data_IF_968851786312
#
_entry.id   IF_968851786312
#
_cell.length_a   1.000
_cell.length_b   1.000
_cell.length_c   1.000
_cell.angle_alpha   90.00
_cell.angle_beta   90.00
_cell.angle_gamma   90.00
#
_symmetry.space_group_name_H-M   'P 1'
#
loop_
_entity.id
_entity.type
_entity.pdbx_description
1 polymer ?
#
# COMPACT_ATOMS: atom_id res chain seq x y z
N UNK A 1 11.51 10.44 10.74
CA UNK A 1 11.83 9.37 11.42
C UNK A 1 12.65 9.37 12.59
N UNK A 2 13.41 10.18 13.11
CA UNK A 2 14.46 11.03 13.67
C UNK A 2 14.87 10.20 14.00
N UNK A 3 15.29 9.09 14.04
CA UNK A 3 16.42 7.86 13.41
C UNK A 3 17.46 8.21 12.25
N UNK A 4 18.78 8.04 12.23
CA UNK A 4 19.12 7.89 10.86
C UNK A 4 19.44 7.00 10.50
N UNK A 5 19.25 6.86 9.28
CA UNK A 5 19.16 5.56 8.38
C UNK A 5 20.22 4.43 8.70
N UNK A 6 20.18 2.68 8.86
CA UNK A 6 21.51 1.76 8.96
C UNK A 6 21.07 0.61 8.23
N UNK A 7 22.47 -0.12 8.13
CA UNK A 7 22.25 -1.04 7.17
C UNK A 7 21.58 -2.65 7.92
N UNK A 8 22.02 -2.25 9.07
CA UNK A 8 21.50 -3.71 10.31
C UNK A 8 19.99 -3.19 10.35
N UNK A 9 19.33 -3.03 9.47
CA UNK A 9 17.93 -2.79 9.72
C UNK A 9 16.83 -3.25 9.88
N UNK A 10 17.35 -4.95 9.87
CA UNK A 10 16.11 -5.86 9.23
C UNK A 10 15.38 -6.38 11.10
N UNK A 11 14.63 -5.66 11.69
CA UNK A 11 13.79 -5.90 12.99
C UNK A 11 12.60 -5.92 12.68
N UNK A 12 11.65 -6.32 13.41
CA UNK A 12 10.12 -7.00 13.84
C UNK A 12 10.25 -6.06 15.30
N UNK A 13 8.92 -5.45 15.79
CA UNK A 13 8.11 -5.21 16.75
C UNK A 13 7.50 -6.30 17.31
N UNK A 14 7.11 -6.49 18.43
CA UNK A 14 5.65 -7.62 18.84
C UNK A 14 5.09 -6.60 19.87
N UNK A 15 4.00 -6.17 19.68
CA UNK A 15 3.04 -6.27 21.09
C UNK A 15 2.00 -7.36 21.03
N UNK A 16 1.78 -7.54 22.51
CA UNK A 16 1.05 -8.78 23.14
C UNK A 16 0.46 -8.25 24.23
N UNK A 17 -1.10 -9.12 24.65
CA UNK A 17 -1.38 -8.81 25.68
C UNK A 17 -0.87 -9.22 26.76
N UNK A 18 -0.38 -8.47 28.09
CA UNK A 18 -0.21 -9.23 29.08
C UNK A 18 -0.55 -10.57 29.40
N UNK A 19 -2.24 -10.89 29.34
CA UNK A 19 -2.77 -11.80 29.98
C UNK A 19 -3.57 -11.99 28.99
N UNK A 20 -2.97 -12.94 27.89
CA UNK A 20 -4.49 -13.33 26.96
C UNK A 20 -5.47 -13.57 27.67
N UNK A 21 -6.85 -13.37 27.14
CA UNK A 21 -8.26 -13.56 27.40
C UNK A 21 -8.83 -15.25 26.89
N UNK A 22 -7.75 -15.48 25.69
CA UNK A 22 -7.83 -16.55 24.64
C UNK A 22 -6.80 -16.98 24.24
N UNK A 23 -6.23 -18.54 24.20
CA UNK A 23 -5.09 -18.98 23.83
C UNK A 23 -5.46 -18.83 22.35
N UNK A 24 -4.07 -18.73 21.30
CA UNK A 24 -4.51 -18.41 19.99
C UNK A 24 -5.05 -17.34 19.52
N UNK A 25 -4.69 -16.11 19.71
CA UNK A 25 -4.90 -14.37 19.38
C UNK A 25 -4.60 -14.58 17.92
N UNK A 26 -5.65 -13.74 17.06
CA UNK A 26 -5.48 -13.74 15.70
C UNK A 26 -4.08 -12.55 16.00
N UNK A 27 -3.20 -12.35 14.55
CA UNK A 27 -2.16 -11.84 14.44
C UNK A 27 -2.19 -10.96 13.28
N UNK A 28 -1.40 -9.68 13.39
CA UNK A 28 -1.59 -8.44 12.59
C UNK A 28 -0.23 -8.30 12.35
N UNK A 29 -0.26 -8.23 11.08
CA UNK A 29 1.32 -7.93 10.99
C UNK A 29 1.59 -6.80 9.74
N UNK A 30 2.42 -5.39 10.18
CA UNK A 30 2.05 -4.43 9.75
C UNK A 30 3.25 -4.00 8.50
N UNK A 31 2.97 -3.61 7.52
CA UNK A 31 4.05 -3.52 6.52
C UNK A 31 4.19 -2.05 5.72
N UNK A 32 4.92 -0.81 6.32
CA UNK A 32 4.99 -0.03 6.35
C UNK A 32 4.75 0.66 4.79
N UNK A 33 4.47 1.66 4.53
CA UNK A 33 5.02 2.98 3.52
C UNK A 33 5.73 3.69 2.71
N UNK A 34 6.09 4.37 2.36
CA UNK A 34 6.96 5.42 2.25
C UNK A 34 7.96 4.85 0.76
N UNK A 35 6.88 4.63 0.14
CA UNK A 35 7.37 4.57 -1.76
C UNK A 35 8.58 3.69 -2.21
N UNK A 36 9.02 2.60 -1.03
CA UNK A 36 9.86 1.46 -1.11
C UNK A 36 11.18 2.21 -0.99
N UNK A 37 11.54 3.49 -0.70
CA UNK A 37 13.02 4.35 -0.29
C UNK A 37 12.77 5.30 0.75
N UNK A 38 11.61 5.13 1.81
CA UNK A 38 11.55 5.90 2.88
C UNK A 38 10.56 4.70 4.07
N UNK A 39 10.53 5.41 5.12
CA UNK A 39 9.86 4.18 6.20
C UNK A 39 10.99 3.48 6.78
N UNK A 40 9.42 2.96 7.63
CA UNK A 40 10.27 2.36 9.12
C UNK A 40 8.69 1.49 10.03
N UNK A 41 9.31 0.93 10.77
CA UNK A 41 8.15 0.43 11.64
C UNK A 41 7.96 0.70 12.44
N UNK A 42 9.43 1.79 13.55
CA UNK A 42 9.52 2.74 14.96
C UNK A 42 8.47 3.57 14.77
N UNK A 43 7.82 4.61 14.29
CA UNK A 43 7.15 5.89 14.61
C UNK A 43 5.93 5.58 14.76
N UNK A 44 5.99 6.87 16.04
CA UNK A 44 4.85 6.62 17.17
C UNK A 44 3.26 6.51 17.11
N UNK A 45 3.12 6.62 15.27
CA UNK A 45 2.01 6.53 15.11
C UNK A 45 1.29 5.04 14.29
N UNK A 46 2.96 4.40 14.41
CA UNK A 46 2.30 3.09 14.53
C UNK A 46 2.41 1.91 15.43
N UNK A 47 2.57 2.43 17.28
CA UNK A 47 2.09 2.00 18.01
C UNK A 47 0.85 1.12 18.04
N UNK A 48 1.57 -0.51 18.60
CA UNK A 48 0.61 -1.49 18.71
C UNK A 48 -0.07 -1.83 19.77
N UNK A 49 -0.51 -0.82 20.34
CA UNK A 49 -0.74 -0.97 21.83
C UNK A 49 -2.33 -1.60 21.53
N UNK A 50 -2.90 -0.32 20.77
CA UNK A 50 -4.56 -0.59 20.69
C UNK A 50 -4.72 -1.74 20.40
N UNK A 51 -4.01 -2.73 18.93
CA UNK A 51 -4.38 -3.85 19.08
C UNK A 51 -4.49 -4.88 19.90
N UNK A 52 -3.13 -4.57 21.13
CA UNK A 52 -2.78 -5.53 22.06
C UNK A 52 -3.64 -5.89 23.13
N UNK A 53 -4.67 -4.27 23.24
CA UNK A 53 -5.68 -3.96 24.17
C UNK A 53 -6.63 -4.67 23.58
N UNK A 54 -7.01 -5.05 22.24
CA UNK A 54 -8.35 -5.66 21.98
C UNK A 54 -8.18 -7.39 21.45
N UNK A 55 -6.89 -7.28 21.80
CA UNK A 55 -6.58 -9.32 22.22
C UNK A 55 -5.99 -9.47 20.63
N UNK A 56 -5.25 -9.04 19.94
CA UNK A 56 -4.37 -9.38 18.74
C UNK A 56 -2.95 -9.26 18.94
N UNK A 57 -1.92 -10.19 18.95
CA UNK A 57 -1.25 -10.11 18.46
C UNK A 57 -0.76 -9.11 17.35
N UNK A 58 0.29 -7.69 17.62
CA UNK A 58 0.52 -6.79 16.82
C UNK A 58 1.87 -7.21 16.23
N UNK A 59 2.18 -6.85 14.95
CA UNK A 59 3.81 -7.26 14.74
C UNK A 59 4.03 -6.28 13.41
N UNK A 60 5.15 -5.25 13.64
CA UNK A 60 5.45 -4.56 12.94
C UNK A 60 6.99 -4.65 12.21
N UNK A 61 7.07 -4.41 10.81
CA UNK A 61 8.52 -5.35 10.31
C UNK A 61 9.23 -4.15 9.68
N UNK A 62 10.43 -4.06 9.41
CA UNK A 62 11.65 -3.53 8.87
C UNK A 62 11.59 -4.38 7.46
N UNK A 63 12.05 -3.34 6.26
CA UNK A 63 12.88 -4.18 5.13
C UNK A 63 13.48 -3.64 4.45
N UNK A 64 14.68 -3.99 3.67
CA UNK A 64 15.62 -2.86 2.94
C UNK A 64 14.19 -2.17 2.04
N UNK A 65 15.23 -0.94 1.45
CA UNK A 65 14.48 0.18 1.31
C UNK A 65 15.51 0.79 -0.40
N UNK A 66 15.37 1.37 -0.95
CA UNK A 66 15.84 1.58 -2.25
C UNK A 66 16.71 1.04 -2.64
N UNK A 67 18.22 1.35 -3.23
CA UNK A 67 18.55 0.03 -3.63
C UNK A 67 19.28 -0.96 -2.67
N UNK A 68 19.04 -0.75 -1.39
CA UNK A 68 19.01 -1.90 -0.77
C UNK A 68 17.87 -2.87 -1.19
N UNK A 69 16.74 -2.63 -0.93
CA UNK A 69 15.76 -3.66 -1.33
C UNK A 69 15.60 -3.85 -2.32
N UNK A 70 15.56 -3.12 -3.53
CA UNK A 70 15.69 -2.85 -5.22
C UNK A 70 16.35 -2.70 -5.71
N UNK A 71 16.92 -3.82 -6.67
CA UNK A 71 18.25 -3.16 -7.17
C UNK A 71 18.68 -4.61 -8.03
N UNK A 72 18.93 -4.73 -9.62
CA UNK A 72 18.71 -5.43 -10.52
C UNK A 72 19.97 -5.03 -11.18
N UNK A 73 21.26 -5.96 -11.35
CA UNK A 73 22.30 -5.47 -12.41
C UNK A 73 22.62 -7.47 -12.84
N UNK A 74 23.17 -7.59 -14.46
CA UNK A 74 23.11 -8.35 -15.09
C UNK A 74 24.28 -9.77 -14.47
N UNK A 75 25.09 -8.93 -13.84
CA UNK A 75 26.24 -9.84 -12.62
C UNK A 75 25.77 -10.31 -11.65
N UNK A 76 24.36 -9.99 -10.89
CA UNK A 76 23.60 -10.35 -10.07
C UNK A 76 22.88 -11.63 -10.48
N UNK A 77 22.13 -11.44 -11.76
CA UNK A 77 21.45 -12.42 -12.52
C UNK A 77 22.10 -13.69 -12.85
N UNK A 78 23.78 -14.00 -13.44
CA UNK A 78 24.47 -14.58 -13.40
C UNK A 78 24.78 -15.18 -12.15
N UNK A 79 25.30 -14.45 -11.26
CA UNK A 79 25.72 -15.00 -9.95
C UNK A 79 25.11 -16.00 -9.27
N UNK A 80 23.28 -15.87 -9.32
CA UNK A 80 22.23 -16.68 -9.03
C UNK A 80 21.04 -16.41 -9.49
N UNK A 81 21.38 -17.59 -11.07
CA UNK A 81 20.24 -17.46 -11.85
C UNK A 81 18.94 -18.00 -11.57
N UNK A 82 18.72 -19.21 -10.70
CA UNK A 82 17.55 -20.02 -10.30
C UNK A 82 17.47 -18.98 -8.71
N UNK A 83 18.09 -18.26 -8.31
CA UNK A 83 17.83 -17.22 -7.16
C UNK A 83 16.92 -16.32 -7.20
N UNK A 84 16.02 -16.06 -6.31
CA UNK A 84 15.27 -14.64 -6.20
C UNK A 84 15.92 -13.39 -6.34
N UNK A 85 15.93 -12.44 -7.63
CA UNK A 85 16.92 -11.35 -7.36
C UNK A 85 16.18 -10.40 -8.09
N UNK A 86 16.84 -9.19 -7.04
CA UNK A 86 16.34 -7.51 -7.03
C UNK A 86 14.93 -7.37 -6.54
N UNK A 87 14.94 -7.73 -5.42
CA UNK A 87 12.97 -7.99 -4.91
C UNK A 87 13.51 -8.09 -3.38
N UNK A 88 14.89 -7.63 -2.94
CA UNK A 88 15.11 -8.06 -1.32
C UNK A 88 14.01 -7.59 -0.31
N UNK A 89 13.56 -6.24 -0.57
CA UNK A 89 12.61 -5.53 0.31
C UNK A 89 11.60 -6.63 0.38
N UNK A 90 10.92 -7.38 -1.03
CA UNK A 90 9.73 -8.47 -0.25
C UNK A 90 10.39 -9.85 -0.17
N UNK A 91 11.89 -10.20 -0.37
CA UNK A 91 12.22 -11.42 0.91
C UNK A 91 12.46 -11.01 2.01
N UNK A 92 12.73 -9.86 2.58
CA UNK A 92 12.58 -9.25 3.95
C UNK A 92 11.23 -9.58 4.46
N UNK A 93 9.99 -8.90 3.61
CA UNK A 93 8.91 -8.91 4.36
C UNK A 93 8.41 -10.52 4.43
N UNK A 94 8.56 -11.65 3.51
CA UNK A 94 8.91 -13.06 3.49
C UNK A 94 9.13 -13.94 4.82
N UNK A 95 10.26 -13.66 4.80
CA UNK A 95 10.98 -13.69 5.64
C UNK A 95 10.59 -13.18 7.55
N UNK A 96 10.28 -12.00 7.54
CA UNK A 96 9.29 -11.72 8.68
C UNK A 96 8.02 -12.53 9.03
N UNK A 97 7.30 -12.62 7.68
CA UNK A 97 6.20 -13.38 7.61
C UNK A 97 6.34 -15.21 8.03
N UNK A 98 7.63 -15.60 7.76
CA UNK A 98 8.21 -16.82 8.61
C UNK A 98 8.50 -16.98 9.80
N UNK A 99 9.07 -15.72 10.25
CA UNK A 99 9.14 -15.94 11.53
C UNK A 99 8.47 -15.45 12.32
N UNK A 100 7.31 -14.99 11.71
CA UNK A 100 5.67 -15.19 12.52
C UNK A 100 5.18 -16.17 12.86
N UNK A 101 5.45 -17.20 11.48
CA UNK A 101 4.78 -18.60 11.15
C UNK A 101 5.19 -19.09 12.88
N UNK A 102 6.78 -18.76 12.50
CA UNK A 102 7.56 -19.68 13.36
C UNK A 102 7.50 -19.45 15.37
N UNK A 103 7.44 -18.00 15.42
CA UNK A 103 7.64 -17.83 16.68
C UNK A 103 6.58 -17.17 17.54
N UNK A 104 5.46 -16.64 16.61
CA UNK A 104 4.61 -16.14 17.13
C UNK A 104 3.21 -16.52 18.65
N UNK A 105 3.36 -17.85 18.49
CA UNK A 105 2.84 -18.65 19.35
C UNK A 105 3.23 -18.85 20.84
N UNK A 106 4.91 -17.95 20.64
CA UNK A 106 5.54 -17.78 21.94
C UNK A 106 4.74 -16.87 22.50
N UNK A 107 4.00 -15.66 21.58
CA UNK A 107 3.52 -14.42 22.71
C UNK A 107 1.98 -14.50 22.23
N UNK A 108 1.49 -15.45 22.31
CA UNK A 108 0.27 -16.17 22.48
C UNK A 108 -0.43 -15.74 21.27
N UNK A 109 0.15 -15.48 20.06
CA UNK A 109 -0.54 -15.51 18.43
C UNK A 109 -0.70 -16.84 18.04
N UNK A 110 -1.62 -16.89 17.44
CA UNK A 110 -1.96 -17.74 16.69
C UNK A 110 -1.23 -17.92 14.83
N UNK A 111 -0.27 -18.71 15.06
CA UNK A 111 0.99 -18.76 13.19
C UNK A 111 -0.53 -19.50 11.96
N UNK A 112 -1.72 -20.05 12.84
CA UNK A 112 -2.96 -20.13 11.19
C UNK A 112 -3.90 -18.81 11.59
N UNK A 113 -3.82 -17.84 11.99
CA UNK A 113 -4.66 -16.88 11.98
C UNK A 113 -3.75 -15.28 11.59
N UNK A 114 -3.36 -15.42 10.47
CA UNK A 114 -2.11 -13.93 10.29
C UNK A 114 -3.10 -13.30 9.36
N UNK A 115 -3.08 -12.12 9.41
CA UNK A 115 -3.81 -10.92 8.55
C UNK A 115 -2.39 -10.09 8.17
N UNK A 116 -2.06 -10.14 7.12
CA UNK A 116 -1.04 -8.93 7.15
C UNK A 116 -1.95 -7.77 6.14
N UNK A 117 -1.00 -6.66 6.45
CA UNK A 117 -1.23 -5.27 6.31
C UNK A 117 -0.80 -4.45 5.85
N UNK A 118 -1.23 -3.35 5.45
CA UNK A 118 0.08 -2.46 4.82
C UNK A 118 -0.77 -0.82 4.06
N UNK A 119 -0.12 -0.20 3.86
CA UNK A 119 -0.43 1.68 3.71
C UNK A 119 0.50 2.09 2.48
N UNK A 120 0.05 2.51 1.24
CA UNK A 120 0.77 3.09 -0.14
C UNK A 120 1.76 1.62 -0.24
N UNK A 121 3.15 1.69 -0.07
CA UNK A 121 3.73 1.14 -1.01
C UNK A 121 3.68 -0.31 -0.05
N UNK A 122 3.27 -0.23 1.27
CA UNK A 122 3.24 -1.49 2.51
C UNK A 122 2.00 -2.17 1.33
N UNK A 123 0.71 -1.52 0.89
CA UNK A 123 0.09 -1.62 0.66
C UNK A 123 -0.14 -2.56 -1.07
N UNK A 124 0.62 -1.46 -1.70
CA UNK A 124 0.89 -2.23 -2.57
C UNK A 124 2.28 -4.16 -2.27
N UNK A 125 3.03 -4.01 -1.20
CA UNK A 125 3.93 -5.08 -0.92
C UNK A 125 2.87 -6.08 -0.47
N UNK A 126 1.46 -6.19 0.33
CA UNK A 126 0.27 -6.39 0.43
C UNK A 126 -0.25 -7.47 -0.64
N UNK A 127 -0.56 -6.35 -1.83
CA UNK A 127 -1.11 -6.94 -2.90
C UNK A 127 -0.33 -8.02 -4.01
N UNK A 128 1.42 -7.27 -3.74
CA UNK A 128 2.20 -8.08 -4.06
C UNK A 128 2.55 -9.51 -3.71
N UNK A 129 2.47 -9.63 -2.12
CA UNK A 129 2.19 -11.12 -1.37
C UNK A 129 1.04 -11.93 -1.97
N UNK A 130 -0.36 -11.40 -1.96
CA UNK A 130 -1.26 -12.00 -2.34
C UNK A 130 -0.91 -13.01 -3.65
N UNK A 131 0.13 -12.47 -4.61
CA UNK A 131 0.22 -13.12 -6.08
C UNK A 131 1.58 -14.03 -5.62
N UNK A 132 2.51 -13.78 -5.05
CA UNK A 132 3.89 -14.00 -4.65
C UNK A 132 3.80 -15.72 -4.17
N UNK A 133 4.13 -16.90 -5.00
CA UNK A 133 4.55 -18.44 -4.81
C UNK A 133 5.26 -18.46 -3.46
N UNK A 134 6.28 -17.57 -2.81
CA UNK A 134 6.92 -17.39 -2.05
C UNK A 134 6.20 -17.64 -0.78
N UNK A 135 5.45 -16.22 -0.88
CA UNK A 135 4.27 -15.99 0.43
C UNK A 135 2.63 -17.02 0.72
N UNK A 136 3.11 -17.33 -0.35
CA UNK A 136 1.38 -18.47 0.12
C UNK A 136 1.42 -19.76 1.56
N UNK A 137 0.46 -19.52 1.75
CA UNK A 137 -0.13 -19.95 3.28
C UNK A 137 1.15 -19.28 4.51
N UNK A 138 1.62 -17.79 3.92
CA UNK A 138 1.90 -17.46 5.54
C UNK A 138 1.50 -16.20 6.36
N UNK A 139 0.03 -15.88 5.45
CA UNK A 139 -0.79 -15.23 6.20
C UNK A 139 -2.58 -15.89 5.90
N UNK A 140 -3.57 -15.28 6.49
CA UNK A 140 -5.05 -16.28 6.15
C UNK A 140 -5.70 -14.68 6.00
N UNK A 141 -5.34 -14.39 6.35
CA UNK A 141 -5.90 -12.55 5.71
C UNK A 141 -5.38 -11.29 4.89
N UNK A 142 -6.05 -10.40 4.30
CA UNK A 142 -5.14 -9.14 3.52
C UNK A 142 -5.73 -8.14 3.79
N UNK A 143 -5.44 -7.37 4.36
CA UNK A 143 -5.97 -5.31 4.29
C UNK A 143 -4.94 -4.62 3.40
N UNK A 144 -5.74 -3.95 2.13
CA UNK A 144 -4.73 -2.98 1.55
C UNK A 144 -5.14 -1.46 1.78
N UNK A 145 -4.65 -0.57 2.18
CA UNK A 145 -5.10 0.35 2.47
C UNK A 145 -4.29 1.38 1.51
N UNK A 146 -4.63 2.23 0.42
CA UNK A 146 -4.50 3.20 -0.33
C UNK A 146 -2.96 2.13 -1.39
N UNK A 147 -2.96 1.26 -1.60
CA UNK A 147 -2.24 -0.01 -2.24
C UNK A 147 -1.81 -0.38 -4.02
N UNK A 148 -3.02 0.83 -4.50
CA UNK A 148 -2.77 0.58 -5.97
C UNK A 148 -3.40 -0.49 -6.33
N UNK A 149 -2.25 -1.74 -7.73
CA UNK A 149 -2.61 -2.70 -8.00
C UNK A 149 -3.08 -2.62 -9.38
N UNK A 150 -3.36 -1.59 -10.37
CA UNK A 150 -3.58 -1.50 -11.39
C UNK A 150 -2.29 -1.48 -12.49
N UNK A 151 -2.89 -2.46 -13.30
CA UNK A 151 -1.85 -2.47 -14.21
C UNK A 151 -1.25 -1.41 -15.02
N UNK A 152 -0.33 -0.99 -15.31
CA UNK A 152 0.25 0.25 -15.93
C UNK A 152 0.06 1.71 -14.77
N UNK A 153 -0.68 1.15 -14.05
CA UNK A 153 -0.71 2.21 -12.78
C UNK A 153 0.76 2.37 -12.32
N UNK A 154 0.65 3.58 -11.11
CA UNK A 154 1.71 4.20 -10.31
C UNK A 154 2.75 3.32 -9.79
N UNK A 155 2.27 2.22 -9.30
CA UNK A 155 2.87 1.08 -8.85
C UNK A 155 3.75 0.18 -9.44
N UNK A 156 3.52 0.49 -10.77
CA UNK A 156 3.64 -0.91 -12.14
C UNK A 156 5.43 -1.46 -11.98
N UNK A 157 5.30 -2.57 -12.11
CA UNK A 157 6.87 -3.30 -11.59
C UNK A 157 7.66 -3.04 -13.07
N UNK A 158 8.44 -2.75 -12.89
CA UNK A 158 9.40 -3.03 -14.32
C UNK A 158 9.73 -4.40 -14.73
N UNK A 159 9.58 -4.84 -15.04
CA UNK A 159 10.72 -6.52 -16.16
C UNK A 159 11.86 -6.54 -16.01
N UNK A 160 12.32 -7.49 -15.07
CA UNK A 160 13.62 -7.68 -14.40
C UNK A 160 14.90 -6.85 -15.45
N UNK A 161 14.70 -7.30 -16.74
CA UNK A 161 15.38 -6.73 -17.69
C UNK A 161 15.78 -5.55 -17.94
N UNK A 162 14.82 -4.32 -17.42
CA UNK A 162 14.51 -3.19 -17.82
C UNK A 162 14.91 -2.51 -16.44
N UNK A 163 14.83 -3.43 -15.40
CA UNK A 163 15.47 -3.25 -13.54
C UNK A 163 16.78 -3.39 -13.92
N UNK A 164 17.88 -4.55 -14.76
CA UNK A 164 19.01 -4.76 -15.22
C UNK A 164 19.54 -3.26 -15.91
N UNK A 165 18.88 -2.69 -16.50
CA UNK A 165 18.95 -1.76 -17.45
C UNK A 165 19.82 -0.39 -16.54
N UNK A 166 18.55 -0.61 -15.81
CA UNK A 166 18.39 0.75 -14.86
C UNK A 166 19.45 0.43 -13.90
N UNK A 167 20.06 -0.87 -13.38
CA UNK A 167 20.82 -1.02 -12.20
C UNK A 167 22.24 -0.90 -13.47
N UNK A 168 22.52 -0.86 -14.23
CA UNK A 168 23.87 -0.76 -15.01
C UNK A 168 24.10 0.53 -15.12
N UNK A 169 23.00 1.73 -15.90
CA UNK A 169 23.35 3.35 -15.70
C UNK A 169 23.24 3.30 -14.15
N UNK A 170 22.60 2.93 -12.95
CA UNK A 170 23.11 3.45 -11.70
C UNK A 170 24.45 3.31 -11.37
N UNK A 171 25.08 1.57 -11.52
CA UNK A 171 26.81 1.64 -11.33
C UNK A 171 27.54 2.07 -12.34
N UNK A 172 27.38 2.83 -13.60
CA UNK A 172 28.07 3.83 -14.83
C UNK A 172 27.89 5.03 -13.70
N UNK A 173 26.43 5.20 -13.20
CA UNK A 173 26.54 6.69 -12.22
C UNK A 173 27.42 7.08 -11.47
N UNK A 174 27.91 5.58 -10.93
CA UNK A 174 28.92 5.73 -9.27
C UNK A 174 29.89 5.37 -9.90
N UNK A 175 30.66 5.40 -11.27
CA UNK A 175 31.72 5.18 -11.70
C UNK A 175 32.50 3.37 -11.87
N UNK A 176 31.01 2.65 -12.01
CA UNK A 176 31.78 1.42 -11.90
C UNK A 176 31.19 1.14 -13.30
N UNK A 177 32.09 1.11 -14.46
CA UNK A 177 31.53 0.62 -15.56
C UNK A 177 31.38 -0.80 -16.31
N UNK A 178 30.74 -1.17 -16.62
CA UNK A 178 30.17 -2.96 -16.86
C UNK A 178 29.32 -3.41 -16.16
N UNK A 179 29.18 -4.60 -16.81
CA UNK A 179 27.70 -5.38 -16.24
C UNK A 179 28.57 -6.88 -15.72
N UNK A 180 29.52 -7.52 -15.68
CA UNK A 180 30.38 -8.69 -15.45
C UNK A 180 30.70 -8.38 -13.76
N UNK A 181 31.40 -9.56 -13.26
CA UNK A 181 31.81 -9.98 -11.83
C UNK A 181 32.47 -8.89 -11.44
N UNK A 182 33.11 -8.24 -12.12
CA UNK A 182 34.12 -7.31 -11.81
C UNK A 182 33.81 -6.22 -11.41
N UNK A 183 32.39 -5.18 -12.38
CA UNK A 183 31.39 -4.79 -12.05
C UNK A 183 30.67 -4.91 -10.79
N UNK A 184 30.60 -6.10 -10.44
CA UNK A 184 29.80 -5.96 -9.30
C UNK A 184 30.63 -6.43 -8.08
N UNK A 185 31.49 -6.56 -7.86
CA UNK A 185 32.43 -6.68 -7.07
C UNK A 185 33.14 -4.94 -6.23
N UNK A 186 33.01 -4.17 -7.14
CA UNK A 186 33.53 -2.85 -7.05
C UNK A 186 31.89 -2.55 -6.47
N UNK A 187 30.56 -2.42 -7.20
CA UNK A 187 29.37 -2.04 -6.67
C UNK A 187 29.37 -2.57 -4.81
N UNK A 188 29.36 -3.23 -4.53
CA UNK A 188 29.93 -3.68 -3.14
C UNK A 188 30.75 -3.51 -2.49
N UNK A 189 31.66 -3.04 -3.08
CA UNK A 189 32.81 -1.71 -2.06
C UNK A 189 32.02 -0.09 -1.67
N UNK A 190 31.03 0.28 -2.91
CA UNK A 190 30.65 1.65 -2.43
C UNK A 190 29.98 1.49 -1.18
N UNK A 191 30.05 2.80 -0.57
CA UNK A 191 29.89 2.89 0.61
C UNK A 191 28.19 3.34 0.66
N UNK A 192 27.61 3.02 1.93
CA UNK A 192 26.01 2.92 1.71
C UNK A 192 25.69 4.34 0.91
N UNK A 193 26.05 5.83 1.66
CA UNK A 193 25.93 6.91 1.52
C UNK A 193 25.63 6.91 -0.48
N UNK A 194 26.69 5.70 -0.93
CA UNK A 194 27.05 6.12 -2.34
C UNK A 194 25.62 5.34 -3.00
N UNK A 195 25.48 3.96 -2.62
CA UNK A 195 24.29 3.76 -2.65
C UNK A 195 22.84 4.63 -3.04
N UNK A 196 22.51 5.37 -1.50
CA UNK A 196 21.27 6.32 -1.15
C UNK A 196 21.68 6.84 -2.22
N UNK A 197 22.82 7.97 -2.61
CA UNK A 197 22.69 9.24 -3.29
C UNK A 197 21.56 10.26 -3.13
N UNK A 198 21.08 10.11 -2.30
CA UNK A 198 19.66 11.30 -1.74
C UNK A 198 18.88 10.31 -2.35
N UNK A 199 18.09 9.76 -2.90
CA UNK A 199 17.59 8.23 -3.30
C UNK A 199 16.47 8.23 -1.99
N UNK A 200 14.54 9.12 -2.55
CA UNK A 200 13.75 9.79 -1.10
C UNK A 200 12.50 9.77 -2.18
N UNK A 201 11.04 9.58 -1.38
CA UNK A 201 10.10 9.72 -2.01
C UNK A 201 10.17 11.46 -2.94
N UNK A 202 10.87 12.44 -2.15
CA UNK A 202 11.13 13.63 -3.02
C UNK A 202 11.58 13.70 -4.38
N UNK A 203 12.53 12.66 -4.69
CA UNK A 203 13.68 13.03 -5.62
C UNK A 203 13.30 11.35 -6.67
N UNK A 204 12.64 10.42 -5.57
CA UNK A 204 12.77 9.35 -6.96
C UNK A 204 12.13 9.45 -7.95
N UNK A 205 11.19 10.39 -8.62
CA UNK A 205 11.07 10.39 -10.01
C UNK A 205 11.86 10.79 -10.81
N UNK A 206 13.17 11.60 -10.34
CA UNK A 206 14.16 12.24 -10.98
C UNK A 206 15.04 11.72 -11.29
N UNK A 207 14.79 10.34 -10.24
CA UNK A 207 16.05 9.22 -10.54
C UNK A 207 14.98 7.90 -10.76
N UNK A 208 14.65 8.02 -12.22
CA UNK A 208 13.65 6.67 -12.17
C UNK A 208 14.67 6.10 -13.40
N UNK A 209 16.37 6.86 -14.06
CA UNK A 209 17.14 6.11 -14.71
C UNK A 209 18.22 5.70 -14.20
N UNK A 210 17.74 5.77 -12.71
CA UNK A 210 19.22 5.01 -11.42
C UNK A 210 18.48 4.52 -10.30
N UNK A 211 17.03 3.77 -10.72
CA UNK A 211 16.24 3.37 -9.65
C UNK A 211 15.08 2.60 -10.30
N UNK A 212 14.79 1.18 -9.85
CA UNK A 212 14.06 1.06 -10.90
C UNK A 212 12.60 0.80 -9.98
N UNK A 213 12.94 0.37 -8.64
CA UNK A 213 12.11 -0.26 -8.07
C UNK A 213 11.60 -1.44 -7.67
N UNK A 214 10.75 -1.73 -7.17
CA UNK A 214 9.91 -3.51 -7.30
C UNK A 214 10.30 -3.93 -8.76
N UNK A 215 10.12 -5.03 -9.19
CA UNK A 215 10.43 -5.75 -10.60
C UNK A 215 9.74 -7.18 -10.55
N UNK A 216 9.21 -7.55 -11.66
CA UNK A 216 8.54 -8.70 -12.20
C UNK A 216 9.96 -9.57 -12.45
N UNK A 217 10.67 -10.47 -10.80
CA UNK A 217 11.72 -11.00 -11.58
C UNK A 217 11.24 -12.83 -11.37
N UNK A 218 10.00 -12.89 -11.80
CA UNK A 218 9.35 -13.98 -12.04
C UNK A 218 9.58 -15.16 -11.17
N UNK A 219 9.72 -14.61 -9.55
CA UNK A 219 9.87 -15.75 -8.90
C UNK A 219 9.21 -15.61 -7.37
N UNK A 220 8.85 -14.08 -7.38
CA UNK A 220 8.28 -12.91 -6.11
C UNK A 220 7.61 -12.56 -6.89
N UNK A 221 7.81 -11.86 -7.68
CA UNK A 221 6.57 -11.53 -8.32
C UNK A 221 6.86 -11.17 -9.72
N UNK A 222 5.68 -12.18 -10.15
CA UNK A 222 5.39 -13.09 -11.14
C UNK A 222 5.02 -12.85 -12.05
N UNK A 223 3.93 -11.49 -11.76
CA UNK A 223 3.19 -10.94 -12.77
C UNK A 223 2.30 -9.50 -11.82
N UNK A 224 1.79 -8.41 -12.54
CA UNK A 224 0.73 -7.83 -12.11
C UNK A 224 -0.12 -7.70 -11.26
N UNK A 225 -0.17 -7.60 -10.21
CA UNK A 225 -1.70 -7.56 -9.18
C UNK A 225 -2.78 -7.56 -9.99
N UNK A 226 -3.39 -6.86 -10.70
CA UNK A 226 -4.38 -7.06 -11.63
C UNK A 226 -4.65 -8.01 -12.70
N UNK A 227 -3.47 -8.69 -13.49
CA UNK A 227 -3.50 -9.58 -13.71
C UNK A 227 -3.78 -11.12 -13.46
N UNK A 228 -3.24 -10.68 -12.04
CA UNK A 228 -3.20 -11.86 -10.87
C UNK A 228 -4.31 -12.16 -10.94
N UNK A 229 -5.11 -11.26 -10.29
CA UNK A 229 -6.26 -10.59 -9.58
C UNK A 229 -7.46 -11.32 -11.52
N UNK A 230 -7.62 -10.96 -12.34
CA UNK A 230 -8.41 -11.13 -13.25
C UNK A 230 -8.62 -12.55 -13.32
N UNK A 231 -7.22 -13.32 -13.58
CA UNK A 231 -6.84 -14.87 -13.43
C UNK A 231 -7.72 -16.10 -12.70
N UNK A 232 -7.79 -14.78 -11.18
CA UNK A 232 -8.12 -16.33 -10.08
C UNK A 232 -6.82 -16.47 -9.46
N UNK A 233 -5.71 -16.27 -10.08
CA UNK A 233 -4.15 -16.43 -9.24
C UNK A 233 -4.25 -16.03 -7.81
N UNK A 234 -4.39 -15.37 -7.04
CA UNK A 234 -4.04 -14.77 -6.10
C UNK A 234 -4.59 -15.51 -4.85
N UNK A 235 -3.67 -15.34 -3.81
CA UNK A 235 -4.16 -16.15 -2.37
C UNK A 235 -5.79 -15.68 -1.98
N UNK A 236 -6.40 -16.69 -2.17
CA UNK A 236 -7.81 -16.91 -1.82
C UNK A 236 -8.20 -16.83 -0.47
N UNK A 237 -7.92 -15.48 0.16
CA UNK A 237 -8.28 -15.07 1.51
C UNK A 237 -9.37 -13.99 1.83
N UNK A 238 -9.89 -13.76 2.84
CA UNK A 238 -10.81 -12.47 2.89
C UNK A 238 -9.71 -11.19 2.70
N UNK A 239 -10.14 -10.50 1.94
CA UNK A 239 -9.43 -9.49 1.42
C UNK A 239 -10.36 -8.22 1.83
N UNK A 240 -9.99 -7.00 2.52
CA UNK A 240 -10.39 -5.65 3.07
C UNK A 240 -9.27 -4.50 1.78
N UNK A 241 -10.01 -3.70 1.56
CA UNK A 241 -9.51 -2.97 0.50
C UNK A 241 -9.97 -1.38 0.34
N UNK A 242 -9.04 -0.37 0.49
CA UNK A 242 -9.65 0.81 0.37
C UNK A 242 -8.70 1.89 0.30
N UNK A 243 -9.01 3.19 0.14
CA UNK A 243 -8.65 4.42 -0.01
C UNK A 243 -8.98 5.68 0.34
N UNK A 244 -8.14 6.82 0.65
CA UNK A 244 -8.62 8.00 1.05
C UNK A 244 -9.06 8.82 0.06
N UNK A 245 -10.03 9.43 0.53
CA UNK A 245 -10.86 10.35 -1.33
C UNK A 245 -10.23 11.57 -2.01
N UNK A 246 -8.91 11.78 -0.81
CA UNK A 246 -8.34 12.94 -1.77
C UNK A 246 -7.34 12.43 -2.08
N UNK A 247 -6.60 11.59 -1.88
CA UNK A 247 -4.97 11.05 -1.67
C UNK A 247 -3.68 11.77 -1.99
N UNK A 248 -3.83 13.09 -3.10
CA UNK A 248 -3.05 13.34 -3.70
C UNK A 248 -2.87 14.84 -3.20
N UNK A 249 -4.46 15.10 -2.56
CA UNK A 249 -4.46 16.51 -2.32
C UNK A 249 -3.53 17.86 -1.68
N UNK A 250 -2.19 17.19 -1.63
CA UNK A 250 -0.98 18.00 -0.97
C UNK A 250 -0.36 18.30 -2.41
N UNK A 251 -0.55 17.81 -3.35
CA UNK A 251 0.62 17.97 -4.83
C UNK A 251 -0.05 18.57 -5.70
N UNK A 252 0.46 20.70 -5.56
CA UNK A 252 0.03 21.21 -6.63
C UNK A 252 0.05 20.51 -7.84
N UNK A 253 -0.81 20.35 -8.85
CA UNK A 253 -0.92 20.14 -10.40
C UNK A 253 -0.83 21.29 -10.98
N UNK A 254 0.44 21.79 -12.06
CA UNK A 254 0.25 22.59 -12.93
C UNK A 254 -0.16 22.43 -14.08
N UNK A 255 -0.87 23.50 -14.78
CA UNK A 255 -2.41 22.93 -15.60
C UNK A 255 -1.67 21.83 -16.56
N UNK A 256 -0.64 22.18 -17.14
CA UNK A 256 -0.11 21.14 -18.46
C UNK A 256 -0.20 19.79 -18.15
N UNK A 257 -0.21 19.48 -16.51
CA UNK A 257 0.05 17.97 -16.39
C UNK A 257 -1.95 17.57 -16.40
N UNK A 258 -2.46 18.11 -15.79
CA UNK A 258 -4.22 18.16 -16.12
C UNK A 258 -4.79 18.07 -17.31
N UNK A 259 -4.16 18.88 -17.88
CA UNK A 259 -4.37 18.91 -19.48
C UNK A 259 -4.00 17.92 -20.18
N UNK A 260 -2.73 17.03 -19.69
CA UNK A 260 -1.96 16.01 -19.89
C UNK A 260 -3.19 14.73 -19.55
N UNK A 261 -3.37 14.67 -18.23
CA UNK A 261 -4.15 13.78 -17.62
C UNK A 261 -5.41 13.53 -18.38
N UNK A 262 -6.36 14.84 -18.90
CA UNK A 262 -7.07 15.22 -19.92
C UNK A 262 -7.50 14.38 -21.02
N UNK A 263 -6.35 14.95 -21.72
CA UNK A 263 -6.10 14.32 -23.27
C UNK A 263 -6.01 12.81 -23.35
N UNK A 264 -5.95 12.30 -22.47
CA UNK A 264 -5.97 10.97 -22.37
C UNK A 264 -7.85 10.37 -22.37
N UNK A 265 -8.53 11.05 -22.58
CA UNK A 265 -9.71 10.49 -21.95
C UNK A 265 -10.19 11.31 -23.38
N UNK A 266 -9.57 11.79 -24.35
CA UNK A 266 -10.36 11.83 -25.67
C UNK A 266 -11.70 12.49 -25.71
N UNK A 267 -12.26 11.60 -26.76
CA UNK A 267 -13.88 12.75 -27.04
C UNK A 267 -14.82 12.79 -25.75
N UNK A 268 -14.41 11.72 -24.83
CA UNK A 268 -15.23 11.81 -23.62
C UNK A 268 -14.65 13.17 -22.32
N UNK A 269 -13.25 14.03 -22.41
CA UNK A 269 -12.86 14.90 -21.61
C UNK A 269 -13.87 15.61 -21.14
N UNK A 270 -15.06 16.07 -21.68
CA UNK A 270 -16.16 17.16 -21.18
C UNK A 270 -16.66 16.06 -20.23
N UNK A 271 -16.95 15.40 -20.50
CA UNK A 271 -18.16 14.20 -19.46
C UNK A 271 -17.00 14.30 -18.17
N UNK A 272 -15.75 13.39 -18.56
CA UNK A 272 -14.69 14.12 -17.09
C UNK A 272 -14.73 14.76 -16.70
N UNK A 273 -14.65 16.04 -17.39
CA UNK A 273 -14.38 17.56 -16.65
C UNK A 273 -15.97 17.66 -16.12
N UNK A 274 -16.72 17.22 -16.18
CA UNK A 274 -18.22 17.16 -15.70
C UNK A 274 -17.88 16.41 -14.11
N UNK A 275 -18.18 15.23 -14.41
CA UNK A 275 -17.63 14.38 -13.55
C UNK A 275 -17.06 14.64 -12.32
N UNK A 276 -16.13 15.54 -12.47
CA UNK A 276 -15.30 15.71 -11.50
C UNK A 276 -15.26 17.07 -10.73
N UNK A 277 -16.02 17.92 -11.78
CA UNK A 277 -16.42 19.28 -11.63
C UNK A 277 -18.17 19.74 -11.65
N UNK A 278 -18.69 18.90 -10.59
CA UNK A 278 -20.56 19.13 -11.09
C UNK A 278 -20.51 20.26 -10.59
N UNK A 279 -20.05 21.02 -9.64
CA UNK A 279 -20.57 22.48 -9.34
C UNK A 279 -19.77 23.56 -10.29
N UNK A 280 -19.13 23.09 -11.78
CA UNK A 280 -18.89 23.97 -12.45
C UNK A 280 -18.23 25.33 -12.25
N UNK A 281 -17.17 24.88 -11.00
CA UNK A 281 -16.16 26.07 -10.92
C UNK A 281 -15.28 26.74 -11.29
N UNK A 282 -15.29 25.45 -12.43
CA UNK A 282 -13.58 25.24 -13.41
C UNK A 282 -12.52 25.42 -12.77
N UNK A 283 -12.58 24.70 -11.01
CA UNK A 283 -11.46 24.68 -10.71
C UNK A 283 -10.10 23.17 -11.45
N UNK A 284 -9.58 23.67 -12.14
CA UNK A 284 -8.87 22.24 -12.84
C UNK A 284 -8.18 21.63 -11.90
N UNK A 285 -7.10 22.90 -11.28
CA UNK A 285 -6.35 21.88 -10.21
C UNK A 285 -7.07 20.96 -9.15
N UNK A 286 -8.33 21.01 -8.69
CA UNK A 286 -9.22 19.92 -8.29
C UNK A 286 -9.40 18.67 -9.43
N UNK A 287 -9.82 18.94 -10.21
CA UNK A 287 -10.19 17.71 -11.74
C UNK A 287 -8.89 17.03 -11.32
N UNK A 288 -7.80 17.73 -11.52
CA UNK A 288 -6.44 17.11 -11.74
C UNK A 288 -6.05 16.10 -10.59
N UNK A 289 -6.73 16.91 -9.24
CA UNK A 289 -6.30 16.17 -8.03
C UNK A 289 -7.04 15.28 -7.60
N UNK A 290 -8.22 14.92 -8.09
CA UNK A 290 -9.51 14.22 -8.53
C UNK A 290 -9.22 12.73 -9.19
N UNK A 291 -8.47 13.30 -10.41
CA UNK A 291 -8.31 12.12 -11.19
C UNK A 291 -7.32 11.80 -11.08
N UNK A 292 -5.88 11.96 -10.37
CA UNK A 292 -4.96 11.68 -9.96
C UNK A 292 -5.15 10.88 -8.70
N UNK A 293 -6.01 11.07 -7.65
CA UNK A 293 -6.61 10.15 -6.64
C UNK A 293 -7.26 9.08 -6.77
N UNK A 294 -8.25 9.50 -7.80
CA UNK A 294 -9.02 7.99 -7.96
C UNK A 294 -7.82 7.04 -9.19
N UNK A 295 -7.60 7.56 -10.22
CA UNK A 295 -6.56 6.67 -11.07
C UNK A 295 -5.73 5.89 -10.45
N UNK A 296 -4.70 6.67 -9.48
CA UNK A 296 -3.49 6.02 -8.09
C UNK A 296 -4.28 4.80 -7.62
N UNK A 297 -5.13 5.34 -6.72
CA UNK A 297 -5.31 4.59 -5.70
C UNK A 297 -6.84 3.92 -5.23
N UNK A 298 -7.54 5.00 -5.68
CA UNK A 298 -9.37 4.42 -5.50
C UNK A 298 -10.29 3.51 -6.56
N UNK A 299 -9.81 3.73 -7.54
CA UNK A 299 -9.91 3.29 -8.76
C UNK A 299 -9.10 1.55 -8.48
N UNK A 300 -7.99 1.28 -8.39
CA UNK A 300 -7.50 0.42 -8.41
C UNK A 300 -8.04 -0.46 -6.77
N UNK A 301 -7.91 0.36 -6.05
CA UNK A 301 -8.89 -0.88 -4.73
C UNK A 301 -10.33 -1.26 -5.38
N UNK A 302 -11.46 -1.05 -5.93
CA UNK A 302 -12.58 -0.78 -6.37
C UNK A 302 -12.19 -1.81 -7.20
N UNK A 303 -11.33 -1.94 -8.16
CA UNK A 303 -11.23 -3.10 -9.14
C UNK A 303 -10.87 -4.23 -8.50
N UNK A 304 -10.05 -3.96 -7.94
CA UNK A 304 -9.32 -5.75 -6.76
C UNK A 304 -10.47 -5.82 -5.95
N UNK A 305 -11.06 -5.23 -5.49
CA UNK A 305 -12.18 -5.62 -4.44
C UNK A 305 -13.18 -6.24 -5.52
N UNK A 306 -13.92 -5.84 -6.56
CA UNK A 306 -14.51 -6.95 -7.40
C UNK A 306 -14.00 -8.17 -8.01
N UNK A 307 -12.91 -8.15 -8.29
CA UNK A 307 -12.33 -9.00 -9.15
C UNK A 307 -11.89 -10.13 -7.71
N UNK A 308 -11.50 -9.64 -6.56
CA UNK A 308 -11.43 -10.72 -5.62
C UNK A 308 -12.76 -11.36 -5.28
N UNK A 309 -14.25 -10.23 -5.28
CA UNK A 309 -15.43 -10.66 -4.89
C UNK A 309 -15.72 -11.63 -5.93
N UNK A 310 -15.73 -11.53 -7.40
CA UNK A 310 -15.76 -12.21 -8.34
C UNK A 310 -15.16 -13.49 -8.06
N UNK A 311 -13.97 -13.86 -7.58
CA UNK A 311 -13.45 -15.07 -7.49
C UNK A 311 -14.20 -15.90 -6.34
N UNK A 312 -14.91 -15.25 -5.32
CA UNK A 312 -15.78 -16.01 -4.55
C UNK A 312 -15.10 -16.01 -3.22
N UNK A 313 -14.10 -14.55 -2.72
CA UNK A 313 -13.55 -14.16 -1.54
C UNK A 313 -14.45 -13.38 -0.98
N UNK A 314 -14.45 -13.41 0.36
CA UNK A 314 -14.93 -12.32 1.47
C UNK A 314 -14.23 -11.24 0.94
N UNK A 315 -14.91 -10.14 0.41
CA UNK A 315 -14.25 -9.28 -0.02
C UNK A 315 -15.29 -8.02 1.12
N UNK A 316 -14.15 -6.75 1.43
CA UNK A 316 -14.94 -5.61 1.66
C UNK A 316 -14.14 -4.54 1.56
N UNK A 317 -15.01 -3.71 1.06
CA UNK A 317 -14.30 -2.19 0.33
C UNK A 317 -14.39 -0.94 1.15
N UNK A 318 -13.12 0.14 1.40
CA UNK A 318 -13.94 1.21 1.91
C UNK A 318 -13.63 2.22 1.45
N UNK A 319 -13.67 3.20 2.33
CA UNK A 319 -13.28 4.75 1.55
C UNK A 319 -13.41 5.37 3.05
N UNK A 320 -11.65 6.07 3.28
CA UNK A 320 -11.68 6.62 4.27
C UNK A 320 -11.44 8.56 3.74
N UNK A 321 -12.99 9.43 4.31
CA UNK A 321 -13.04 10.73 4.37
C UNK A 321 -12.98 11.67 5.10
N UNK A 322 -12.83 10.90 6.61
CA UNK A 322 -12.25 11.59 7.76
C UNK A 322 -11.21 12.34 7.65
N UNK A 323 -11.29 13.87 7.82
CA UNK A 323 -10.00 14.83 8.41
C UNK A 323 -10.30 14.78 9.75
N UNK A 324 -9.04 14.88 10.43
CA UNK A 324 -8.96 15.28 11.66
C UNK A 324 -9.29 16.57 12.04
N UNK A 325 -10.11 16.94 12.68
CA UNK A 325 -10.99 18.23 13.94
C UNK A 325 -9.69 19.28 13.32
N UNK A 326 -8.47 19.38 13.92
CA UNK A 326 -7.51 20.05 13.91
C UNK A 326 -7.36 21.00 12.43
N UNK A 327 -7.50 19.69 11.83
CA UNK A 327 -6.53 20.67 10.07
C UNK A 327 -7.76 20.19 9.09
N UNK A 328 -8.95 19.96 9.61
CA UNK A 328 -10.20 19.55 8.59
C UNK A 328 -10.94 21.33 7.80
N UNK A 329 -10.48 22.20 8.09
CA UNK A 329 -10.32 23.70 7.86
C UNK A 329 -9.28 24.62 7.00
N UNK A 330 -8.26 23.40 7.33
CA UNK A 330 -6.94 23.50 5.95
C UNK A 330 -6.95 22.38 4.89
N UNK A 331 -7.60 21.58 4.91
CA UNK A 331 -7.96 20.16 3.86
C UNK A 331 -8.97 20.37 3.11
N UNK A 332 -9.44 19.77 2.06
CA UNK A 332 -10.74 19.48 1.57
C UNK A 332 -10.82 18.46 1.79
N UNK A 333 -10.13 17.03 2.31
CA UNK A 333 -10.85 15.57 2.13
C UNK A 333 -9.20 15.14 2.93
N UNK A 334 -9.41 13.89 3.19
CA UNK A 334 -8.55 12.68 3.59
C UNK A 334 -7.07 12.28 2.58
N UNK A 335 -6.48 12.99 3.61
CA UNK A 335 -5.01 13.16 2.35
C UNK A 335 -4.63 11.90 2.42
N UNK A 336 -3.07 11.02 1.31
CA UNK A 336 -2.50 9.82 1.68
C UNK A 336 -2.14 9.54 3.07
N UNK A 337 -2.41 8.25 3.93
CA UNK A 337 -1.89 8.16 4.87
C UNK A 337 -2.35 8.59 6.16
N UNK A 338 -3.13 9.61 5.83
CA UNK A 338 -3.52 10.08 7.11
C UNK A 338 -5.04 9.33 7.89
N UNK A 339 -5.24 7.97 7.46
CA UNK A 339 -6.10 7.04 8.01
C UNK A 339 -5.46 6.20 9.45
N UNK A 340 -4.07 6.22 8.79
CA UNK A 340 -3.58 5.28 9.66
C UNK A 340 -3.40 5.40 11.05
N UNK A 341 -3.48 7.04 11.34
CA UNK A 341 -3.39 7.57 12.96
C UNK A 341 -4.65 7.07 13.62
N UNK A 342 -6.10 6.48 12.77
CA UNK A 342 -7.44 6.18 12.73
C UNK A 342 -7.18 4.78 12.91
N UNK A 343 -6.83 4.14 12.35
CA UNK A 343 -6.37 2.62 12.24
C UNK A 343 -5.54 2.27 13.02
N UNK A 344 -4.81 2.74 13.61
CA UNK A 344 -3.62 2.33 15.15
C UNK A 344 -4.65 2.82 16.12
N UNK A 345 -4.91 3.62 16.47
CA UNK A 345 -5.95 4.70 17.26
C UNK A 345 -4.39 5.43 18.29
N UNK A 346 -3.99 6.28 17.35
CA UNK A 346 -2.60 7.18 17.68
C UNK A 346 -2.38 8.58 17.08
N UNK A 347 -4.38 8.50 17.35
CA UNK A 347 -4.47 10.04 16.99
C UNK A 347 -3.65 11.40 17.92
N UNK A 348 -3.51 10.81 18.97
CA UNK A 348 -2.35 11.81 19.86
C UNK A 348 -1.22 12.11 19.42
N UNK A 349 -0.43 10.61 18.71
CA UNK A 349 0.95 10.75 18.35
C UNK A 349 1.17 11.48 17.59
N UNK A 350 -0.07 11.90 16.79
CA UNK A 350 0.13 12.34 14.85
C UNK A 350 -0.77 14.16 15.43
N UNK A 351 -1.54 14.27 16.25
CA UNK A 351 -2.07 15.58 16.27
C UNK A 351 -2.02 16.10 17.96
N UNK A 352 -0.95 15.62 18.71
CA UNK A 352 -0.40 16.02 19.82
C UNK A 352 -2.24 16.05 20.72
N UNK A 353 -1.64 17.35 21.25
CA UNK A 353 -3.20 17.91 22.07
C UNK A 353 -4.41 18.92 21.40
N UNK A 354 -4.34 18.76 20.15
CA UNK A 354 -4.81 19.19 18.93
C UNK A 354 -5.93 17.77 18.71
N UNK A 355 -5.63 17.06 19.12
CA UNK A 355 -7.21 15.76 18.67
C UNK A 355 -8.13 16.15 19.52
N UNK A 356 -9.44 16.00 18.94
CA UNK A 356 -10.78 16.09 19.70
C UNK A 356 -11.39 14.78 19.66
N UNK A 357 -12.00 15.01 20.88
CA UNK A 357 -13.04 13.56 21.32
C UNK A 357 -13.39 12.88 19.79
N UNK A 358 -14.17 13.66 18.91
CA UNK A 358 -14.51 13.32 17.93
C UNK A 358 -13.37 12.12 17.14
N UNK A 359 -12.22 12.18 17.02
CA UNK A 359 -11.00 12.20 16.39
C UNK A 359 -10.85 10.77 17.04
N UNK A 360 -10.75 11.07 18.54
CA UNK A 360 -10.73 9.41 19.37
C UNK A 360 -11.80 8.49 18.98
N UNK A 361 -12.91 9.17 18.79
CA UNK A 361 -13.96 8.12 18.86
C UNK A 361 -13.84 7.48 17.59
N UNK A 362 -13.99 8.04 16.25
CA UNK A 362 -13.61 7.39 14.65
C UNK A 362 -12.25 6.61 14.98
N UNK A 363 -11.21 6.87 15.53
CA UNK A 363 -10.13 5.82 15.65
C UNK A 363 -10.51 4.85 16.27
N UNK A 364 -11.49 4.71 17.63
CA UNK A 364 -11.89 3.62 18.37
C UNK A 364 -13.00 2.82 17.33
N UNK A 365 -13.58 3.38 16.41
CA UNK A 365 -14.38 2.43 15.74
C UNK A 365 -13.41 1.84 14.41
N UNK A 366 -12.56 2.22 13.73
CA UNK A 366 -12.35 2.14 12.85
C UNK A 366 -11.08 1.25 13.38
N UNK A 367 -10.37 1.26 14.42
CA UNK A 367 -9.85 0.13 14.87
C UNK A 367 -10.03 -1.56 14.90
N UNK A 368 -11.51 -0.78 15.52
CA UNK A 368 -12.37 -2.01 15.87
C UNK A 368 -12.95 -3.22 14.78
N UNK A 369 -13.19 -2.50 13.34
CA UNK A 369 -13.48 -2.69 12.16
C UNK A 369 -12.14 -3.78 12.07
N UNK A 370 -10.92 -3.19 11.99
CA UNK A 370 -9.70 -3.92 11.57
C UNK A 370 -9.39 -5.34 12.41
N UNK A 371 -9.58 -4.71 13.67
CA UNK A 371 -9.29 -6.12 14.86
C UNK A 371 -10.48 -7.17 14.74
N UNK A 372 -12.18 -6.65 14.34
CA UNK A 372 -12.91 -7.37 14.30
C UNK A 372 -12.68 -8.24 12.68
N UNK A 373 -12.14 -7.74 11.51
CA UNK A 373 -11.21 -8.79 10.52
C UNK A 373 -10.38 -9.71 10.76
N UNK A 374 -9.50 -8.84 11.19
CA UNK A 374 -7.96 -9.45 11.80
C UNK A 374 -8.74 -11.14 12.80
N UNK A 375 -9.97 -11.05 13.11
CA UNK A 375 -9.96 -12.32 13.92
C UNK A 375 -10.81 -13.20 13.19
N UNK A 376 -11.60 -12.61 12.15
CA UNK A 376 -12.73 -13.67 11.27
C UNK A 376 -12.63 -13.56 10.14
N UNK A 377 -12.13 -12.72 9.55
CA UNK A 377 -12.32 -12.17 8.10
C UNK A 377 -13.59 -11.46 7.72
N UNK A 378 -14.31 -11.32 8.98
CA UNK A 378 -15.93 -10.53 8.71
C UNK A 378 -15.47 -9.34 9.48
N UNK A 379 -15.18 -7.70 8.91
CA UNK A 379 -14.77 -6.54 9.86
C UNK A 379 -16.38 -6.38 11.25
N UNK A 380 -17.60 -6.91 10.63
CA UNK A 380 -18.73 -6.99 11.63
C UNK A 380 -18.62 -6.79 13.32
N UNK A 381 -19.12 -6.70 13.74
CA UNK A 381 -19.69 -6.40 15.42
C UNK A 381 -20.30 -6.19 16.21
N UNK A 382 -20.51 -6.12 17.22
CA UNK A 382 -21.50 -5.74 17.77
C UNK A 382 -21.88 -4.27 18.43
N UNK A 383 -22.26 -3.38 18.46
CA UNK A 383 -22.55 -2.18 18.47
C UNK A 383 -22.15 -0.73 17.20
N UNK A 384 -21.58 -1.49 15.99
CA UNK A 384 -21.23 -0.69 14.64
C UNK A 384 -22.06 -1.23 13.91
N UNK A 385 -22.05 0.20 12.94
CA UNK A 385 -22.94 -0.31 11.44
C UNK A 385 -21.95 -1.28 10.98
N UNK A 386 -22.77 -2.43 10.76
CA UNK A 386 -22.97 -2.84 9.20
C UNK A 386 -22.48 -2.93 8.06
N UNK A 387 -21.25 -3.09 7.97
CA UNK A 387 -20.53 -3.17 6.78
C UNK A 387 -20.67 -4.20 5.95
N UNK A 388 -21.25 -4.46 4.83
CA UNK A 388 -21.80 -5.32 3.47
C UNK A 388 -20.66 -5.98 3.45
N UNK A 389 -20.38 -7.42 2.74
CA UNK A 389 -19.54 -7.64 1.70
C UNK A 389 -19.94 -7.30 0.25
N UNK A 390 -18.57 -6.96 -0.47
CA UNK A 390 -18.81 -5.97 -1.26
C UNK A 390 -18.86 -6.80 -2.39
N UNK A 391 -19.54 -6.46 -3.32
CA UNK A 391 -20.32 -7.10 -4.73
C UNK A 391 -20.23 -6.00 -5.71
N UNK A 392 -20.05 -6.40 -6.84
CA UNK A 392 -20.14 -5.45 -8.07
C UNK A 392 -21.00 -4.65 -8.81
N UNK A 393 -22.55 -5.66 -7.90
CA UNK A 393 -24.09 -4.94 -7.96
C UNK A 393 -24.38 -4.05 -7.49
N UNK A 394 -23.68 -3.93 -6.09
CA UNK A 394 -24.41 -3.00 -5.35
C UNK A 394 -23.37 -2.18 -5.04
N UNK A 395 -22.74 -2.31 -4.99
CA UNK A 395 -20.93 -1.00 -5.37
C UNK A 395 -20.78 -0.28 -4.03
N UNK A 396 -20.81 -1.30 -2.88
CA UNK A 396 -21.05 -0.47 -1.26
C UNK A 396 -20.16 -0.62 -0.74
N UNK A 397 -19.19 0.77 -0.40
CA UNK A 397 -18.23 0.89 0.56
C UNK A 397 -18.99 0.99 2.33
N UNK A 398 -17.63 0.67 2.72
CA UNK A 398 -18.19 1.63 4.29
C UNK A 398 -17.04 2.81 3.76
N UNK A 399 -17.92 3.91 3.86
CA UNK A 399 -16.96 5.35 4.38
C UNK A 399 -16.80 5.73 5.70
N UNK A 400 -15.81 5.87 5.96
CA UNK A 400 -15.47 6.77 7.42
C UNK A 400 -15.38 7.75 7.31
N UNK A 401 -16.42 8.58 7.81
CA UNK A 401 -16.72 10.31 7.58
C UNK A 401 -16.87 10.69 8.47
N UNK A 402 -16.97 12.22 8.77
CA UNK A 402 -17.08 12.96 10.03
C UNK A 402 -18.40 12.43 10.37
N UNK A 403 -19.48 12.18 10.31
CA UNK A 403 -20.86 11.58 10.55
C UNK A 403 -20.14 10.03 11.51
N UNK A 404 -19.19 9.96 11.35
CA UNK A 404 -19.05 8.40 11.74
C UNK A 404 -18.79 7.19 10.43
N UNK A 405 -18.83 5.73 10.50
CA UNK A 405 -18.68 5.05 10.15
C UNK A 405 -20.39 4.33 9.17
N UNK A 406 -20.09 4.55 7.62
CA UNK A 406 -21.63 4.06 7.13
C UNK A 406 -21.33 3.72 6.27
N UNK A 407 -22.02 2.28 5.50
CA UNK A 407 -22.08 1.76 4.71
C UNK A 407 -23.06 2.40 3.47
N UNK A 408 -22.51 2.48 2.08
CA UNK A 408 -23.55 2.99 1.28
C UNK A 408 -23.17 2.76 0.13
N UNK A 409 -23.79 2.65 -1.58
CA UNK A 409 -23.34 2.92 -2.67
C UNK A 409 -22.21 4.19 -2.56
N UNK A 410 -21.56 3.36 -3.36
CA UNK A 410 -19.89 4.31 -3.84
C UNK A 410 -20.54 5.27 -4.31
N UNK A 411 -20.89 7.01 -3.80
CA UNK A 411 -21.21 8.07 -4.70
C UNK A 411 -20.47 8.72 -5.87
N UNK A 412 -19.05 8.22 -5.73
CA UNK A 412 -18.08 8.22 -6.90
C UNK A 412 -18.37 7.10 -8.18
N UNK A 413 -19.01 6.65 -7.99
CA UNK A 413 -18.95 5.30 -9.17
C UNK A 413 -19.15 5.29 -10.32
N UNK A 414 -20.19 6.53 -10.71
CA UNK A 414 -20.00 7.42 -12.58
C UNK A 414 -18.15 7.70 -12.50
N UNK A 415 -18.06 8.36 -11.77
CA UNK A 415 -16.66 8.85 -12.09
C UNK A 415 -15.29 8.14 -12.39
N UNK A 416 -15.32 6.79 -11.21
CA UNK A 416 -14.63 5.53 -11.09
C UNK A 416 -15.02 4.77 -12.54
N UNK A 417 -16.09 4.47 -12.73
CA UNK A 417 -16.23 4.17 -14.18
C UNK A 417 -15.92 4.56 -15.61
N UNK A 418 -15.91 5.76 -15.66
CA UNK A 418 -14.89 6.57 -17.28
C UNK A 418 -13.47 6.31 -16.04
N UNK A 419 -12.48 6.16 -15.07
CA UNK A 419 -11.41 6.48 -14.94
C UNK A 419 -10.97 4.66 -15.95
N UNK A 420 -11.58 3.75 -15.17
CA UNK A 420 -11.71 2.24 -15.42
C UNK A 420 -12.06 2.18 -16.79
N UNK A 421 -12.77 2.75 -17.49
CA UNK A 421 -12.78 2.21 -19.27
C UNK A 421 -11.25 3.23 -19.64
N UNK A 422 -10.90 4.07 -19.40
CA UNK A 422 -9.62 4.70 -19.85
C UNK A 422 -8.17 3.91 -19.31
N UNK A 423 -8.28 3.38 -18.56
CA UNK A 423 -7.11 2.70 -17.91
C UNK A 423 -7.31 1.10 -18.52
N UNK A 424 -8.35 0.39 -19.01
CA UNK A 424 -8.13 -0.68 -19.53
C UNK A 424 -7.93 -0.39 -21.27
N UNK A 425 -8.02 0.87 -21.62
CA UNK A 425 -7.27 0.99 -22.86
C UNK A 425 -5.99 1.22 -23.27
N UNK A 426 -5.64 0.12 -24.10
CA UNK A 426 -4.43 -0.25 -24.58
C UNK A 426 -3.99 1.48 -25.32
N UNK A 427 -2.31 1.72 -24.52
CA UNK A 427 -1.81 3.03 -25.03
C UNK A 427 -1.49 3.25 -26.21
N UNK A 428 -2.07 4.36 -27.07
CA UNK A 428 -2.45 4.96 -28.76
C UNK A 428 -0.77 5.00 -28.88
N UNK A 429 -0.68 3.68 -30.17
CA UNK A 429 0.47 3.63 -30.37
C UNK A 429 0.87 4.90 -31.02
#
# INVERSE_FOLDING_TARGET
LGTPPAEDCLYVNVWAPEKPAAPKLPVMVWIHGGGFVNGGSSPAVYDGSAFARRGVVFVSLNHRLGRFGFFAHPALTRETPDGPLGNYGYLDQIAALRWVQKNVAAFGGDPGNVTVFGESAGGGSVNTLMISPLARGLFHKAIVESGGGRAGGIMTPRTLKEAEAVGVAFARSAGVPGDDAAALAALRKLPAKDLVRGLNLMTMGQQRDTYAGPMIDGKIVVEEPETAFRAGRQARVPYLVGANDREFGFMPLPPAAVDGMLARFRAEKDAVVAAYDPGKTGNMGEVGIGLMSDGAMVEPARLLARLASAAGQPTYAYRFSYVASSIRNNVAGALHATEIPFVFETVKAKYGAASAAEDEALAAAANAYWVAFARTGDPNGDGRPRWPAYSERDDVIMDFAVTGPEAKADPRRARLDLVERFAAAPPSR
#
